data_IF_491166216771
#
_entry.id   IF_491166216771
#
_cell.length_a   1.000
_cell.length_b   1.000
_cell.length_c   1.000
_cell.angle_alpha   90.00
_cell.angle_beta   90.00
_cell.angle_gamma   90.00
#
_symmetry.space_group_name_H-M   'P 1'
#
loop_
_entity.id
_entity.type
_entity.pdbx_description
1 polymer ?
#
# COMPACT_ATOMS: atom_id res chain seq x y z
N UNK A 1 -17.32 59.35 -110.97
CA UNK A 1 -17.04 60.53 -110.75
C UNK A 1 -17.27 61.06 -109.77
N UNK A 2 -16.46 61.24 -108.69
CA UNK A 2 -16.40 62.22 -107.56
C UNK A 2 -16.87 63.78 -107.58
N UNK A 3 -17.52 64.44 -107.02
CA UNK A 3 -17.24 64.42 -105.01
C UNK A 3 -18.37 65.26 -104.56
N UNK A 4 -18.05 65.15 -103.16
CA UNK A 4 -18.31 66.16 -102.43
C UNK A 4 -19.47 67.74 -102.72
N UNK A 5 -20.60 67.89 -101.50
CA UNK A 5 -20.30 67.96 -100.33
C UNK A 5 -21.17 69.11 -99.91
N UNK A 6 -20.90 69.28 -97.96
CA UNK A 6 -21.99 69.65 -97.53
C UNK A 6 -22.89 70.46 -97.35
N UNK A 7 -23.51 70.24 -96.21
CA UNK A 7 -24.26 71.77 -95.33
C UNK A 7 -25.05 70.94 -94.22
N UNK A 8 -25.53 71.21 -92.67
CA UNK A 8 -26.10 71.90 -92.88
C UNK A 8 -27.02 71.40 -91.40
N UNK A 9 -26.60 71.06 -89.93
CA UNK A 9 -26.94 71.18 -88.85
C UNK A 9 -28.70 71.14 -89.17
N UNK A 10 -29.18 70.13 -87.80
CA UNK A 10 -29.90 70.40 -87.05
C UNK A 10 -31.21 70.76 -86.93
N UNK A 11 -32.65 69.87 -87.21
CA UNK A 11 -33.40 70.12 -85.75
C UNK A 11 -34.01 68.79 -85.77
N UNK A 12 -34.38 67.77 -84.74
CA UNK A 12 -35.81 67.39 -83.81
C UNK A 12 -37.04 66.81 -84.52
N UNK A 13 -37.09 65.69 -84.39
CA UNK A 13 -38.28 64.85 -83.48
C UNK A 13 -39.65 64.53 -84.35
N UNK A 14 -39.83 63.62 -84.20
CA UNK A 14 -41.36 62.53 -84.02
C UNK A 14 -41.74 61.58 -84.77
N UNK A 15 -42.71 60.60 -84.38
CA UNK A 15 -42.81 59.85 -83.20
C UNK A 15 -43.59 58.47 -83.21
N UNK A 16 -43.88 57.64 -82.79
CA UNK A 16 -43.44 56.14 -82.25
C UNK A 16 -45.11 54.92 -82.46
N UNK A 17 -44.24 53.48 -81.98
CA UNK A 17 -45.67 52.82 -81.38
C UNK A 17 -45.65 51.53 -82.90
N UNK A 18 -45.76 50.59 -82.25
CA UNK A 18 -45.21 49.00 -81.19
C UNK A 18 -45.16 47.62 -82.10
N UNK A 19 -45.07 46.20 -82.06
CA UNK A 19 -45.52 45.75 -80.98
C UNK A 19 -44.37 44.15 -80.99
N UNK A 20 -44.41 43.82 -79.82
CA UNK A 20 -43.38 42.18 -79.24
C UNK A 20 -43.74 41.45 -80.03
N UNK A 21 -42.92 39.96 -79.57
CA UNK A 21 -42.57 39.27 -77.98
C UNK A 21 -40.85 37.91 -78.26
N UNK A 22 -40.75 37.30 -77.46
CA UNK A 22 -41.38 37.08 -76.36
C UNK A 22 -39.80 37.38 -74.89
N UNK A 23 -40.16 37.29 -73.78
CA UNK A 23 -39.37 36.73 -72.94
C UNK A 23 -38.71 35.92 -72.22
N UNK A 24 -37.26 36.05 -72.27
CA UNK A 24 -36.50 34.85 -71.64
C UNK A 24 -35.38 35.91 -70.19
N UNK A 25 -34.87 35.08 -69.46
CA UNK A 25 -35.51 34.88 -67.87
C UNK A 25 -34.35 35.50 -67.02
N UNK A 26 -34.83 36.09 -65.82
CA UNK A 26 -34.34 36.85 -65.06
C UNK A 26 -33.59 35.88 -63.86
N UNK A 27 -32.57 35.33 -63.99
CA UNK A 27 -32.28 34.44 -62.81
C UNK A 27 -31.99 35.27 -61.86
N UNK A 28 -32.77 35.46 -60.85
CA UNK A 28 -32.60 35.47 -59.20
C UNK A 28 -32.00 34.59 -58.55
N UNK A 29 -31.09 35.58 -58.47
CA UNK A 29 -30.15 34.23 -57.31
C UNK A 29 -28.76 35.15 -56.77
N UNK A 30 -28.98 36.12 -55.65
CA UNK A 30 -28.08 36.55 -54.62
C UNK A 30 -27.15 35.86 -54.21
N UNK A 31 -26.46 35.32 -54.84
CA UNK A 31 -25.07 34.91 -54.20
C UNK A 31 -25.20 36.04 -52.57
N UNK A 32 -25.59 35.79 -51.42
CA UNK A 32 -25.52 36.30 -50.15
C UNK A 32 -24.14 36.39 -49.98
N UNK A 33 -23.14 37.81 -49.60
CA UNK A 33 -21.81 37.48 -49.28
C UNK A 33 -21.00 36.31 -48.68
N UNK A 34 -20.41 35.56 -49.41
CA UNK A 34 -19.95 33.90 -48.72
C UNK A 34 -19.33 34.26 -47.45
N UNK A 35 -20.02 33.56 -46.73
CA UNK A 35 -19.70 33.43 -45.40
C UNK A 35 -17.96 33.11 -44.90
N UNK A 36 -17.43 34.03 -45.39
CA UNK A 36 -16.51 34.38 -44.68
C UNK A 36 -15.47 33.99 -43.46
N UNK A 37 -15.57 32.78 -43.20
CA UNK A 37 -14.86 32.26 -42.32
C UNK A 37 -14.20 33.71 -40.98
N UNK A 38 -14.97 33.70 -39.65
CA UNK A 38 -13.95 34.81 -38.71
C UNK A 38 -12.30 35.00 -38.90
N UNK A 39 -12.09 36.17 -39.16
CA UNK A 39 -10.50 35.78 -39.16
C UNK A 39 -9.83 35.70 -37.73
N UNK A 40 -10.49 35.72 -36.96
CA UNK A 40 -10.52 35.43 -35.18
C UNK A 40 -10.19 33.84 -35.39
N UNK A 41 -11.29 33.26 -35.97
CA UNK A 41 -11.51 31.56 -35.74
C UNK A 41 -9.89 30.68 -36.17
N UNK A 42 -9.44 31.50 -37.14
CA UNK A 42 -8.11 30.85 -37.38
C UNK A 42 -6.76 30.65 -36.76
N UNK A 43 -7.23 31.93 -36.12
CA UNK A 43 -6.11 32.11 -34.74
C UNK A 43 -6.19 30.90 -33.63
N UNK A 44 -7.62 31.09 -33.47
CA UNK A 44 -8.09 30.77 -31.88
C UNK A 44 -8.19 29.14 -32.85
N UNK A 45 -8.21 28.92 -33.66
CA UNK A 45 -7.86 27.53 -34.14
C UNK A 45 -6.37 27.20 -33.67
N UNK A 46 -5.83 27.29 -34.28
CA UNK A 46 -3.65 27.33 -34.17
C UNK A 46 -3.85 27.70 -32.51
N UNK A 47 -4.00 28.27 -31.80
CA UNK A 47 -3.86 28.63 -30.42
C UNK A 47 -4.32 27.24 -29.87
N UNK A 48 -5.42 26.95 -29.92
CA UNK A 48 -6.09 25.18 -29.44
C UNK A 48 -5.48 24.66 -29.63
N UNK A 49 -4.92 24.16 -31.23
CA UNK A 49 -4.19 22.96 -31.17
C UNK A 49 -3.08 22.83 -30.57
N UNK A 50 -2.34 24.14 -30.74
CA UNK A 50 -0.96 24.52 -30.05
C UNK A 50 -1.27 23.89 -28.50
N UNK A 51 -2.45 24.66 -27.88
CA UNK A 51 -2.25 24.18 -26.55
C UNK A 51 -2.97 22.84 -26.27
N UNK A 52 -3.06 22.27 -26.90
CA UNK A 52 -3.62 20.61 -27.52
C UNK A 52 -2.13 20.23 -27.72
N UNK A 53 -1.54 20.09 -28.55
CA UNK A 53 0.12 19.59 -28.57
C UNK A 53 1.00 19.77 -27.40
N UNK A 54 1.10 20.93 -26.81
CA UNK A 54 1.43 21.10 -25.82
C UNK A 54 1.02 20.17 -24.77
N UNK A 55 -0.05 20.09 -24.57
CA UNK A 55 -0.69 19.22 -23.31
C UNK A 55 -0.83 17.75 -23.68
N UNK A 56 -0.59 17.25 -25.16
CA UNK A 56 -0.19 15.85 -25.38
C UNK A 56 1.40 15.65 -25.31
N UNK A 57 1.57 16.16 -25.88
CA UNK A 57 3.55 16.63 -25.27
C UNK A 57 3.97 16.52 -24.31
N UNK A 58 3.26 17.27 -22.99
CA UNK A 58 3.50 17.16 -21.90
C UNK A 58 2.89 16.29 -21.01
N UNK A 59 1.88 15.43 -21.16
CA UNK A 59 1.25 14.06 -21.09
C UNK A 59 2.36 12.74 -21.30
N UNK A 60 2.75 13.13 -22.68
CA UNK A 60 3.60 11.85 -23.65
C UNK A 60 4.90 12.07 -22.29
N UNK A 61 5.51 13.39 -22.13
CA UNK A 61 7.12 12.97 -21.41
C UNK A 61 6.84 12.94 -19.84
N UNK A 62 5.70 13.71 -20.00
CA UNK A 62 5.33 12.69 -18.04
C UNK A 62 5.00 11.74 -18.00
N UNK A 63 4.09 10.67 -18.47
CA UNK A 63 4.51 9.34 -18.91
C UNK A 63 5.59 8.62 -19.04
N UNK A 64 6.76 9.24 -19.57
CA UNK A 64 7.82 8.59 -20.22
C UNK A 64 8.73 8.85 -18.59
N UNK A 65 8.72 9.83 -17.77
CA UNK A 65 9.55 10.04 -16.80
C UNK A 65 8.89 9.33 -15.63
N UNK A 66 7.74 8.73 -15.44
CA UNK A 66 6.79 8.73 -14.05
C UNK A 66 7.40 7.10 -13.82
N UNK A 67 7.85 6.63 -14.78
CA UNK A 67 8.74 5.41 -14.52
C UNK A 67 9.85 5.58 -13.66
N UNK A 68 10.91 6.82 -14.34
CA UNK A 68 11.86 7.27 -13.34
C UNK A 68 11.47 7.80 -11.83
N UNK A 69 9.97 8.72 -12.07
CA UNK A 69 9.88 9.09 -10.85
C UNK A 69 9.29 8.20 -9.73
N UNK A 70 8.59 7.32 -10.21
CA UNK A 70 8.23 5.81 -9.18
C UNK A 70 9.77 5.38 -8.88
N UNK A 71 10.65 5.18 -9.90
CA UNK A 71 12.14 4.23 -8.78
C UNK A 71 12.60 5.28 -8.09
N UNK A 72 12.97 6.93 -8.27
CA UNK A 72 13.12 7.58 -7.51
C UNK A 72 12.01 7.71 -6.03
N UNK A 73 10.95 7.65 -6.40
CA UNK A 73 10.43 7.51 -4.82
C UNK A 73 10.17 6.22 -4.32
N UNK A 74 11.14 4.87 -4.62
CA UNK A 74 11.11 4.12 -3.80
C UNK A 74 12.22 4.09 -3.06
N UNK A 75 13.22 4.26 -4.09
CA UNK A 75 14.86 4.74 -3.45
C UNK A 75 14.75 5.50 -2.54
N UNK A 76 13.83 6.58 -2.22
CA UNK A 76 13.91 7.96 -1.49
C UNK A 76 13.10 6.75 -0.41
N UNK A 77 12.42 5.79 0.02
CA UNK A 77 11.92 5.44 0.88
C UNK A 77 13.06 4.07 0.83
N UNK A 78 13.37 3.70 0.51
CA UNK A 78 14.47 2.71 0.89
C UNK A 78 15.93 3.43 1.72
N UNK A 79 16.26 5.27 1.08
CA UNK A 79 17.08 5.54 1.84
C UNK A 79 16.30 5.75 3.31
N UNK A 80 15.58 6.42 3.40
CA UNK A 80 14.62 6.37 4.82
C UNK A 80 14.92 5.02 5.64
N UNK A 81 14.64 3.88 5.01
CA UNK A 81 14.66 2.74 5.60
C UNK A 81 16.19 2.17 5.82
N UNK A 82 16.85 2.62 5.89
CA UNK A 82 18.37 2.55 5.39
C UNK A 82 18.93 3.46 6.57
N UNK A 83 18.39 4.52 6.40
CA UNK A 83 18.88 5.69 7.66
C UNK A 83 19.43 5.91 8.96
N UNK A 84 18.90 5.12 9.37
CA UNK A 84 18.71 4.66 11.27
C UNK A 84 20.29 3.70 11.42
N UNK A 85 20.23 3.12 10.07
CA UNK A 85 21.54 2.10 9.96
C UNK A 85 22.94 2.97 9.57
N UNK A 86 22.36 3.71 9.05
CA UNK A 86 24.04 4.68 8.50
C UNK A 86 24.08 5.71 9.50
N UNK A 87 23.14 6.28 10.12
CA UNK A 87 22.99 7.69 11.08
C UNK A 87 23.55 6.75 12.38
N UNK A 88 23.48 5.50 12.67
CA UNK A 88 24.24 5.36 14.06
C UNK A 88 25.31 4.64 14.06
N UNK A 89 25.84 4.54 12.51
CA UNK A 89 27.41 4.35 12.14
C UNK A 89 28.15 5.49 12.10
N UNK A 90 27.29 6.68 11.17
CA UNK A 90 28.34 7.84 11.73
C UNK A 90 27.83 8.56 12.84
N UNK A 91 27.38 8.19 13.55
CA UNK A 91 27.42 9.07 14.70
C UNK A 91 28.60 8.20 15.71
N UNK A 92 29.13 7.05 15.21
CA UNK A 92 30.63 6.40 15.63
C UNK A 92 31.63 6.81 15.13
N UNK A 93 31.44 8.03 14.20
CA UNK A 93 32.93 8.35 13.39
C UNK A 93 33.06 7.83 12.19
N UNK A 94 32.52 7.52 11.52
CA UNK A 94 32.58 7.13 9.96
C UNK A 94 32.05 7.89 9.05
N UNK A 95 32.61 8.71 8.24
CA UNK A 95 32.28 8.88 7.02
C UNK A 95 30.94 8.77 6.51
N UNK A 96 29.64 9.47 6.17
CA UNK A 96 28.07 9.24 5.74
C UNK A 96 28.59 8.29 4.62
N UNK A 97 29.49 8.61 3.50
CA UNK A 97 29.47 7.82 2.29
C UNK A 97 30.07 6.60 2.42
N UNK A 98 30.85 6.13 3.80
CA UNK A 98 31.11 5.34 3.73
C UNK A 98 30.38 3.93 4.67
N UNK A 99 29.51 4.54 5.34
CA UNK A 99 28.20 3.78 6.15
C UNK A 99 27.40 3.69 5.01
N UNK A 100 27.17 4.45 4.61
CA UNK A 100 26.21 4.06 3.45
C UNK A 100 26.68 2.93 2.74
N UNK A 101 27.97 3.13 2.25
CA UNK A 101 28.72 2.12 1.30
C UNK A 101 28.64 0.56 1.74
N UNK A 102 29.06 0.57 2.96
CA UNK A 102 28.93 -0.91 4.10
C UNK A 102 27.24 -1.31 4.42
N UNK A 103 26.40 -0.13 4.60
CA UNK A 103 25.37 -0.97 4.75
C UNK A 103 24.47 -1.76 3.16
N UNK A 104 24.78 -0.82 2.14
CA UNK A 104 24.25 -1.26 0.62
C UNK A 104 25.32 -2.53 0.55
N UNK A 105 26.38 -2.89 1.27
CA UNK A 105 26.98 -3.89 0.87
C UNK A 105 26.55 -5.03 1.61
N UNK A 106 26.55 -4.66 3.03
CA UNK A 106 25.88 -5.83 3.58
C UNK A 106 24.73 -6.14 3.56
N UNK A 107 23.71 -5.44 3.00
CA UNK A 107 22.47 -5.82 2.47
C UNK A 107 22.27 -6.70 1.58
N UNK A 108 23.33 -6.14 -0.05
CA UNK A 108 23.54 -6.73 -1.29
C UNK A 108 24.29 -8.17 -1.22
N UNK A 109 25.01 -8.32 0.04
CA UNK A 109 25.81 -9.26 0.18
C UNK A 109 24.71 -10.56 0.87
N UNK A 110 23.84 -10.04 1.64
CA UNK A 110 22.60 -10.73 2.07
C UNK A 110 21.39 -11.00 1.47
N UNK A 111 21.41 -10.35 0.40
CA UNK A 111 20.26 -10.40 -0.82
C UNK A 111 20.74 -11.26 -1.44
N UNK A 112 22.42 -11.63 -2.27
CA UNK A 112 22.91 -12.53 -2.89
C UNK A 112 22.97 -13.71 -2.37
N UNK A 113 23.19 -14.01 -0.76
CA UNK A 113 23.75 -14.93 -0.43
C UNK A 113 22.42 -15.59 0.08
N UNK A 114 21.13 -15.46 0.67
CA UNK A 114 19.90 -15.83 0.45
C UNK A 114 19.71 -16.26 -1.07
N UNK A 115 19.50 -15.49 -2.28
CA UNK A 115 18.88 -15.82 -3.52
C UNK A 115 19.86 -16.56 -3.80
N UNK A 116 21.00 -17.11 -3.91
CA UNK A 116 21.75 -18.32 -4.63
C UNK A 116 21.71 -19.55 -3.62
N UNK A 117 21.73 -19.39 -1.80
CA UNK A 117 21.21 -20.35 -1.02
C UNK A 117 19.65 -21.16 -1.53
N UNK A 118 18.91 -20.14 -1.57
CA UNK A 118 16.98 -20.28 -1.97
C UNK A 118 16.93 -20.56 -3.34
N UNK A 119 17.82 -20.44 -4.55
CA UNK A 119 18.12 -20.80 -5.67
C UNK A 119 18.55 -22.17 -5.88
N UNK A 120 19.82 -22.98 -4.97
CA UNK A 120 20.57 -24.01 -5.29
C UNK A 120 19.49 -24.73 -4.50
N UNK A 121 18.90 -25.02 -3.02
CA UNK A 121 17.62 -25.42 -2.50
C UNK A 121 16.70 -25.55 -3.82
N UNK A 122 16.06 -24.30 -4.38
CA UNK A 122 14.78 -25.20 -5.26
C UNK A 122 14.98 -25.84 -6.07
N UNK A 123 16.28 -25.70 -6.96
CA UNK A 123 16.72 -26.12 -7.73
C UNK A 123 16.73 -28.26 -7.67
N UNK A 124 18.03 -27.77 -6.44
CA UNK A 124 17.74 -29.33 -5.82
C UNK A 124 16.90 -29.81 -5.47
N UNK A 125 15.63 -29.55 -5.06
CA UNK A 125 14.25 -30.00 -4.41
C UNK A 125 13.61 -30.25 -5.85
N UNK A 126 13.65 -29.20 -6.94
CA UNK A 126 13.10 -29.70 -8.13
C UNK A 126 13.65 -30.60 -9.05
N UNK A 127 15.12 -30.80 -8.93
CA UNK A 127 15.67 -32.17 -9.34
C UNK A 127 15.30 -33.36 -8.66
N UNK A 128 14.90 -33.47 -7.54
CA UNK A 128 14.78 -35.06 -6.44
C UNK A 128 13.16 -35.36 -6.74
N UNK A 129 12.40 -33.96 -7.09
CA UNK A 129 10.42 -34.31 -7.04
C UNK A 129 10.70 -35.38 -8.11
N UNK A 130 11.27 -34.36 -9.30
CA UNK A 130 11.49 -35.22 -10.51
C UNK A 130 11.77 -36.18 -10.92
N UNK A 131 13.05 -36.80 -10.12
CA UNK A 131 13.38 -37.95 -10.29
C UNK A 131 12.58 -38.88 -8.99
N UNK A 132 12.07 -38.43 -8.46
CA UNK A 132 10.78 -39.03 -7.17
C UNK A 132 9.81 -39.56 -7.67
N UNK A 133 9.67 -38.64 -8.95
CA UNK A 133 8.06 -38.35 -9.74
C UNK A 133 7.29 -40.28 -9.44
N UNK A 134 8.11 -41.11 -10.02
CA UNK A 134 7.72 -42.50 -10.59
C UNK A 134 7.27 -43.51 -8.80
N UNK A 135 8.36 -42.77 -8.01
CA UNK A 135 7.86 -43.77 -6.91
C UNK A 135 6.61 -42.78 -5.70
N UNK A 136 6.79 -41.45 -6.19
CA UNK A 136 5.74 -41.02 -5.20
C UNK A 136 4.36 -41.50 -5.94
N UNK A 137 4.37 -41.43 -7.50
CA UNK A 137 3.06 -42.26 -8.01
C UNK A 137 2.63 -43.66 -7.79
N UNK A 138 3.79 -44.72 -7.60
CA UNK A 138 3.25 -46.42 -7.00
C UNK A 138 3.24 -46.09 -5.09
N UNK A 139 3.73 -45.37 -4.62
CA UNK A 139 2.77 -44.92 -3.07
C UNK A 139 1.60 -44.54 -2.99
N UNK A 140 1.63 -43.29 -4.00
CA UNK A 140 -0.46 -43.16 -4.28
C UNK A 140 -0.75 -44.54 -4.86
N UNK A 141 -0.51 -44.74 -6.03
CA UNK A 141 -1.52 -46.40 -6.28
C UNK A 141 -1.35 -46.85 -5.44
N UNK A 142 -0.35 -47.31 -4.68
CA UNK A 142 -0.80 -48.57 -3.58
C UNK A 142 -1.58 -48.45 -2.83
N UNK A 143 -1.77 -47.12 -1.90
CA UNK A 143 -2.45 -46.52 -1.24
C UNK A 143 -3.61 -46.32 -1.45
N UNK A 144 -4.17 -45.88 -3.12
CA UNK A 144 -5.43 -46.20 -3.25
C UNK A 144 -6.32 -47.53 -3.59
N UNK A 145 -4.99 -48.68 -4.21
CA UNK A 145 -4.92 -49.57 -4.73
C UNK A 145 -5.83 -50.61 -2.85
N UNK A 146 -4.99 -50.05 -1.96
CA UNK A 146 -5.08 -50.80 -0.58
C UNK A 146 -6.07 -50.12 -0.12
N UNK A 147 -6.43 -48.71 -0.02
CA UNK A 147 -7.97 -48.21 0.78
C UNK A 147 -8.93 -48.50 -0.14
N UNK A 148 -8.84 -48.24 -1.50
CA UNK A 148 -10.54 -48.68 -2.05
C UNK A 148 -10.78 -50.03 -2.48
N UNK A 149 -9.89 -50.74 -2.95
CA UNK A 149 -9.77 -52.19 -3.37
C UNK A 149 -9.67 -51.98 -5.05
N UNK A 150 -9.28 -51.86 -5.43
CA UNK A 150 -9.12 -50.90 -6.74
C UNK A 150 -7.43 -51.67 -7.20
N UNK A 151 -7.60 -51.99 -8.72
CA UNK A 151 -6.62 -52.10 -9.70
C UNK A 151 -6.11 -51.64 -10.35
N UNK A 152 -5.67 -49.95 -10.05
CA UNK A 152 -5.21 -48.98 -10.77
C UNK A 152 -3.59 -49.22 -11.18
N UNK A 153 -3.23 -49.48 -12.43
CA UNK A 153 -1.97 -49.69 -12.88
C UNK A 153 -1.41 -48.40 -14.18
N UNK A 154 -0.11 -48.01 -13.35
CA UNK A 154 0.67 -47.31 -14.13
C UNK A 154 0.77 -46.61 -15.55
N UNK A 155 0.63 -47.66 -16.32
CA UNK A 155 0.38 -47.70 -17.60
C UNK A 155 -0.78 -46.56 -17.90
N UNK A 156 -1.61 -46.80 -17.59
CA UNK A 156 -2.93 -45.58 -18.00
C UNK A 156 -2.57 -44.28 -17.67
N UNK A 157 -1.83 -43.84 -16.74
CA UNK A 157 -1.41 -43.02 -16.05
C UNK A 157 -0.26 -42.03 -17.26
N UNK A 158 0.41 -43.02 -17.48
CA UNK A 158 1.99 -42.47 -18.10
C UNK A 158 2.09 -41.69 -19.15
N UNK A 159 0.89 -42.38 -19.76
CA UNK A 159 0.46 -42.05 -21.47
C UNK A 159 -0.03 -40.80 -21.65
N UNK A 160 -0.97 -40.17 -20.20
CA UNK A 160 -1.85 -39.12 -20.28
C UNK A 160 -0.90 -38.05 -19.52
N UNK A 161 0.20 -37.83 -18.64
CA UNK A 161 1.05 -37.19 -18.45
C UNK A 161 2.29 -36.61 -19.34
N UNK A 162 2.76 -37.76 -19.96
CA UNK A 162 4.16 -37.55 -20.93
C UNK A 162 3.63 -36.80 -22.32
N UNK A 163 2.09 -36.91 -22.67
CA UNK A 163 1.89 -36.16 -23.35
C UNK A 163 1.02 -34.78 -23.42
N UNK A 164 1.56 -34.27 -22.04
CA UNK A 164 0.61 -33.15 -21.75
C UNK A 164 1.52 -32.05 -22.42
N UNK A 165 0.51 -31.02 -23.00
CA UNK A 165 0.76 -30.12 -23.36
C UNK A 165 1.77 -29.09 -22.82
N UNK A 166 1.33 -28.89 -21.53
CA UNK A 166 2.29 -28.30 -20.31
C UNK A 166 3.58 -28.49 -20.74
N UNK A 167 4.55 -30.34 -20.73
CA UNK A 167 5.60 -30.18 -20.58
C UNK A 167 6.14 -29.96 -21.99
N UNK A 168 5.73 -29.94 -23.37
CA UNK A 168 6.21 -29.67 -24.71
C UNK A 168 6.29 -28.25 -24.54
N UNK A 169 4.67 -27.00 -24.12
CA UNK A 169 5.08 -25.67 -24.41
C UNK A 169 5.85 -25.30 -23.11
N UNK A 170 6.41 -25.71 -22.08
CA UNK A 170 7.71 -25.54 -21.34
C UNK A 170 8.99 -26.10 -22.06
N UNK A 171 9.19 -27.13 -22.68
CA UNK A 171 10.58 -27.59 -23.55
C UNK A 171 10.82 -26.55 -24.35
N UNK A 172 9.69 -26.20 -25.48
CA UNK A 172 9.39 -25.43 -26.44
C UNK A 172 9.67 -23.63 -26.17
N UNK A 173 9.11 -23.34 -25.03
CA UNK A 173 9.34 -21.86 -24.83
C UNK A 173 10.80 -21.59 -23.75
N UNK A 174 11.17 -23.02 -23.24
CA UNK A 174 12.75 -22.92 -23.24
C UNK A 174 13.73 -22.68 -23.47
N UNK A 175 13.82 -22.96 -25.13
CA UNK A 175 14.31 -22.26 -26.63
C UNK A 175 14.71 -20.76 -26.78
N UNK A 176 13.44 -20.55 -27.16
CA UNK A 176 13.37 -18.68 -27.13
C UNK A 176 12.91 -18.09 -26.11
N UNK A 177 13.09 -18.79 -25.25
CA UNK A 177 12.89 -18.04 -23.70
C UNK A 177 14.21 -17.44 -23.26
N UNK A 178 15.60 -18.11 -23.16
CA UNK A 178 16.33 -17.47 -22.81
C UNK A 178 17.40 -16.16 -23.61
N UNK A 179 16.86 -15.63 -24.50
CA UNK A 179 16.79 -14.71 -24.69
C UNK A 179 15.64 -13.08 -24.45
N UNK A 180 14.28 -13.75 -24.00
CA UNK A 180 13.57 -12.61 -23.57
C UNK A 180 14.04 -12.99 -21.65
N UNK A 181 14.09 -13.96 -21.40
CA UNK A 181 14.48 -14.08 -19.85
C UNK A 181 15.76 -12.89 -19.56
N UNK A 182 17.01 -13.14 -20.47
CA UNK A 182 17.93 -12.22 -20.35
C UNK A 182 17.79 -11.00 -20.19
N UNK A 183 16.71 -10.34 -21.41
CA UNK A 183 16.37 -9.18 -21.65
C UNK A 183 15.98 -8.71 -19.83
N UNK A 184 14.91 -9.18 -19.59
CA UNK A 184 14.47 -9.10 -18.19
C UNK A 184 15.25 -9.23 -17.32
N UNK A 185 16.16 -10.24 -17.30
CA UNK A 185 17.27 -9.64 -16.12
C UNK A 185 18.33 -8.91 -16.18
N UNK A 186 18.87 -8.46 -17.43
CA UNK A 186 19.10 -7.43 -17.95
C UNK A 186 18.66 -5.67 -17.11
N UNK A 187 17.30 -5.80 -18.04
CA UNK A 187 16.26 -4.79 -17.33
C UNK A 187 15.91 -4.64 -15.82
N UNK A 188 16.01 -6.05 -15.19
CA UNK A 188 15.52 -6.07 -13.51
C UNK A 188 16.82 -5.89 -12.82
N UNK A 189 18.35 -5.95 -13.52
CA UNK A 189 19.10 -5.38 -13.01
C UNK A 189 19.86 -3.78 -13.33
N UNK A 190 19.75 -3.56 -14.23
CA UNK A 190 19.23 -1.68 -14.23
C UNK A 190 18.37 -1.31 -13.89
N UNK A 191 17.73 -2.00 -13.09
CA UNK A 191 16.24 -1.13 -12.36
C UNK A 191 16.87 -1.15 -11.12
N UNK A 192 17.29 -2.09 -10.46
CA UNK A 192 17.95 -2.16 -9.09
C UNK A 192 19.05 -1.34 -8.86
N UNK A 193 19.66 -1.40 -9.81
CA UNK A 193 20.87 -0.43 -10.21
C UNK A 193 21.02 0.90 -9.73
N UNK A 194 19.63 1.69 -10.59
CA UNK A 194 18.94 2.83 -10.63
C UNK A 194 18.57 2.89 -9.21
N UNK A 195 17.82 1.66 -8.22
CA UNK A 195 16.97 2.56 -7.36
C UNK A 195 18.28 2.16 -6.33
N UNK A 196 19.11 1.65 -6.24
CA UNK A 196 20.00 1.30 -5.31
C UNK A 196 21.13 2.41 -5.83
N UNK A 197 21.34 3.12 -6.61
CA UNK A 197 22.41 4.01 -6.56
C UNK A 197 21.59 5.10 -6.33
N UNK A 198 20.50 5.62 -6.65
CA UNK A 198 19.35 6.90 -5.87
C UNK A 198 19.31 6.75 -4.58
N UNK A 199 18.90 5.73 -4.15
CA UNK A 199 18.78 5.19 -2.96
C UNK A 199 20.07 6.00 -2.07
N UNK A 200 21.81 5.34 -2.86
CA UNK A 200 23.03 5.70 -1.86
C UNK A 200 23.12 6.93 -2.18
N UNK A 201 22.55 7.50 -3.15
CA UNK A 201 23.34 9.55 -3.09
C UNK A 201 22.07 9.95 -1.60
N UNK A 202 20.63 9.41 -1.81
CA UNK A 202 20.24 10.18 -0.88
C UNK A 202 20.55 9.73 0.39
N UNK A 203 20.79 8.35 0.78
CA UNK A 203 21.45 8.10 2.38
C UNK A 203 22.74 8.89 2.71
N UNK A 204 23.82 8.84 1.73
CA UNK A 204 25.05 9.95 1.85
C UNK A 204 24.98 10.88 1.82
N UNK A 205 24.48 11.24 0.89
CA UNK A 205 24.06 13.12 0.82
C UNK A 205 22.83 13.66 2.01
N UNK A 206 22.39 12.87 2.53
CA UNK A 206 20.30 12.75 3.46
C UNK A 206 21.35 14.22 3.80
N UNK A 207 21.96 15.57 4.58
CA UNK A 207 22.11 16.58 5.08
C UNK A 207 22.07 17.74 4.06
N UNK A 208 22.64 17.00 2.71
CA UNK A 208 22.81 18.22 2.31
C UNK A 208 21.77 18.17 1.21
N UNK A 209 20.43 17.13 1.11
CA UNK A 209 19.43 16.85 0.38
C UNK A 209 18.22 17.86 0.97
N UNK A 210 18.40 17.86 2.49
CA UNK A 210 17.83 18.60 3.94
C UNK A 210 18.22 20.16 3.65
N UNK A 211 19.14 20.52 3.81
CA UNK A 211 19.36 22.02 3.43
C UNK A 211 19.05 22.27 1.96
N UNK A 212 19.62 21.72 1.26
CA UNK A 212 18.79 21.98 -0.26
C UNK A 212 17.18 22.60 -0.38
N UNK A 213 16.11 21.34 0.23
CA UNK A 213 14.78 21.67 0.82
C UNK A 213 14.71 22.75 1.65
N UNK A 214 15.54 23.02 2.58
CA UNK A 214 14.91 24.07 3.35
C UNK A 214 15.47 25.30 2.57
N UNK A 215 16.33 25.43 2.00
CA UNK A 215 16.97 27.05 1.04
C UNK A 215 15.78 27.94 0.80
N UNK A 216 14.88 27.00 0.17
CA UNK A 216 14.15 27.11 -0.85
C UNK A 216 12.42 27.64 -0.17
N UNK A 217 12.97 27.64 1.08
CA UNK A 217 11.51 27.38 2.01
C UNK A 217 11.91 28.66 3.14
N UNK A 218 10.63 29.88 3.30
CA UNK A 218 10.77 30.71 4.73
C UNK A 218 11.61 30.21 5.85
N UNK A 219 12.21 30.82 6.91
CA UNK A 219 12.58 30.54 7.39
C UNK A 219 11.65 30.30 8.76
N UNK A 220 10.97 30.54 8.99
CA UNK A 220 9.44 30.34 9.91
C UNK A 220 9.04 28.70 9.65
N UNK A 221 8.34 28.05 8.29
CA UNK A 221 8.73 26.94 7.78
C UNK A 221 9.88 25.55 7.91
N UNK A 222 10.90 26.40 8.16
CA UNK A 222 11.86 25.20 7.80
C UNK A 222 11.91 24.29 9.09
N UNK A 223 11.77 24.55 10.10
CA UNK A 223 11.87 24.15 11.60
C UNK A 223 10.67 22.98 11.16
N UNK A 224 9.47 23.24 10.49
CA UNK A 224 8.38 22.16 10.55
C UNK A 224 8.65 21.56 9.53
N UNK A 225 9.54 21.39 8.63
CA UNK A 225 9.48 20.66 7.46
C UNK A 225 10.52 19.83 7.84
N UNK A 226 11.67 20.34 8.78
CA UNK A 226 13.10 19.48 10.01
C UNK A 226 12.22 18.43 10.36
N UNK A 227 11.12 18.90 11.15
CA UNK A 227 10.48 18.25 12.08
C UNK A 227 9.50 17.06 11.55
N UNK A 228 9.20 17.46 10.80
CA UNK A 228 8.35 16.31 9.93
C UNK A 228 9.66 15.20 8.88
N UNK A 229 10.53 15.69 8.77
CA UNK A 229 11.78 14.95 8.10
C UNK A 229 12.09 13.95 9.11
N UNK A 230 12.77 14.45 10.23
CA UNK A 230 12.89 13.50 11.41
C UNK A 230 11.71 12.40 12.27
N UNK A 231 10.42 12.91 12.11
CA UNK A 231 9.12 12.04 12.50
C UNK A 231 9.45 11.04 11.02
N UNK A 232 9.42 11.56 9.41
CA UNK A 232 9.49 10.07 9.06
C UNK A 232 10.09 9.30 8.39
N UNK A 233 12.12 9.60 9.35
CA UNK A 233 12.81 8.60 9.24
C UNK A 233 12.52 7.93 10.43
N UNK A 234 12.36 8.14 11.92
CA UNK A 234 11.52 7.72 13.12
C UNK A 234 10.60 6.82 12.60
N UNK A 235 9.67 6.87 11.80
CA UNK A 235 8.10 5.86 11.51
C UNK A 235 8.34 5.17 10.77
N UNK A 236 9.34 5.33 9.82
CA UNK A 236 9.78 4.16 8.41
C UNK A 236 10.40 3.52 8.79
N UNK A 237 12.10 3.81 9.80
CA UNK A 237 13.12 3.16 9.88
C UNK A 237 12.66 2.41 11.01
N UNK A 238 11.83 2.79 12.42
CA UNK A 238 11.50 2.07 13.45
C UNK A 238 10.54 0.98 12.98
N UNK A 239 9.60 0.93 11.93
CA UNK A 239 8.37 0.16 11.32
C UNK A 239 9.43 -0.99 10.91
N UNK A 240 10.45 -0.54 9.61
CA UNK A 240 11.06 -1.63 9.45
C UNK A 240 12.16 -2.30 10.67
N UNK A 241 12.84 -1.45 11.50
CA UNK A 241 13.54 -2.42 12.20
C UNK A 241 12.32 -3.19 13.15
N UNK A 242 10.63 -2.62 13.64
CA UNK A 242 10.17 -4.03 14.39
C UNK A 242 10.64 -5.11 13.15
N UNK A 243 10.01 -5.19 11.61
CA UNK A 243 9.92 -6.17 11.28
C UNK A 243 11.14 -7.10 10.64
N UNK A 244 12.14 -6.45 10.62
CA UNK A 244 13.39 -6.95 10.57
C UNK A 244 13.85 -7.83 12.04
N UNK A 245 13.48 -7.19 13.19
CA UNK A 245 13.22 -8.23 13.88
C UNK A 245 12.40 -9.02 14.27
N UNK A 246 11.03 -9.43 14.19
CA UNK A 246 10.09 -10.00 14.05
C UNK A 246 10.45 -10.91 13.05
N UNK A 247 11.32 -10.94 11.95
CA UNK A 247 11.73 -11.99 10.79
C UNK A 247 12.50 -12.40 10.93
N UNK A 248 13.38 -12.28 12.13
CA UNK A 248 15.01 -12.60 12.61
C UNK A 248 14.35 -13.56 13.73
N UNK A 249 12.96 -13.07 14.91
CA UNK A 249 12.76 -13.80 15.70
C UNK A 249 12.27 -15.29 14.94
N UNK A 250 10.99 -14.93 13.89
CA UNK A 250 9.92 -15.93 13.16
C UNK A 250 11.66 -16.62 12.50
N UNK A 251 12.31 -16.78 11.67
CA UNK A 251 13.21 -16.92 11.03
C UNK A 251 13.99 -18.01 11.89
N UNK A 252 14.54 -18.02 13.15
CA UNK A 252 15.25 -18.79 14.35
C UNK A 252 14.25 -19.58 14.61
N UNK A 253 13.02 -19.08 15.37
CA UNK A 253 12.16 -19.88 15.43
C UNK A 253 11.54 -21.20 14.43
N UNK A 254 10.94 -20.53 13.18
CA UNK A 254 11.17 -22.13 12.27
C UNK A 254 12.25 -22.99 12.12
N UNK A 255 13.87 -22.03 11.90
CA UNK A 255 14.86 -22.81 11.73
C UNK A 255 14.80 -23.82 13.08
N UNK A 256 14.76 -23.73 14.15
CA UNK A 256 14.82 -24.86 15.05
C UNK A 256 13.75 -25.49 15.06
N UNK A 257 12.90 -25.53 14.43
CA UNK A 257 11.47 -26.21 14.18
C UNK A 257 12.09 -27.25 13.22
N UNK A 258 12.18 -26.95 11.81
CA UNK A 258 12.92 -27.19 10.76
C UNK A 258 14.27 -28.52 10.99
N UNK A 259 14.92 -27.68 11.49
CA UNK A 259 16.33 -29.06 12.26
C UNK A 259 15.98 -29.79 13.01
N UNK A 260 15.06 -29.54 14.16
CA UNK A 260 14.46 -30.65 14.76
C UNK A 260 13.30 -31.62 14.24
N UNK A 261 13.02 -31.67 13.36
CA UNK A 261 12.57 -32.59 12.36
C UNK A 261 13.40 -32.96 11.09
N UNK A 262 14.30 -32.74 11.37
CA UNK A 262 15.41 -33.03 9.99
C UNK A 262 14.92 -32.53 8.60
N UNK A 263 14.16 -31.89 8.80
CA UNK A 263 13.90 -31.09 7.32
C UNK A 263 15.29 -30.36 6.56
N UNK A 264 15.31 -31.24 5.10
CA UNK A 264 16.58 -30.51 4.17
C UNK A 264 16.56 -28.98 4.12
N UNK A 265 17.79 -28.17 4.26
CA UNK A 265 17.78 -26.51 4.29
C UNK A 265 16.79 -25.90 5.12
N UNK A 266 16.86 -26.25 6.50
CA UNK A 266 16.06 -25.67 7.44
C UNK A 266 16.71 -24.04 7.53
N UNK A 267 17.77 -23.84 7.50
CA UNK A 267 18.63 -22.27 7.82
C UNK A 267 17.90 -21.61 6.54
N UNK A 268 17.77 -21.92 5.21
CA UNK A 268 16.83 -21.13 4.13
C UNK A 268 15.76 -20.76 4.28
N UNK A 269 15.22 -22.07 4.48
CA UNK A 269 13.68 -22.36 4.80
C UNK A 269 13.40 -21.36 6.07
N UNK A 270 14.32 -21.53 7.17
CA UNK A 270 13.41 -20.10 8.18
C UNK A 270 13.74 -18.60 8.17
N UNK A 271 15.18 -18.50 6.94
CA UNK A 271 15.28 -17.28 6.92
C UNK A 271 13.79 -16.78 5.68
N UNK A 272 13.74 -17.90 4.90
CA UNK A 272 12.62 -17.53 4.26
C UNK A 272 11.31 -17.31 4.58
N UNK A 273 10.56 -18.17 5.63
CA UNK A 273 9.62 -17.76 6.21
C UNK A 273 9.74 -16.55 7.21
N UNK A 274 10.73 -16.25 7.97
CA UNK A 274 10.97 -14.99 8.66
C UNK A 274 10.83 -13.70 7.41
N UNK A 275 11.75 -13.54 6.06
CA UNK A 275 11.56 -12.52 5.57
C UNK A 275 9.91 -12.29 4.83
N UNK A 276 9.09 -13.65 4.45
CA UNK A 276 8.52 -13.65 3.90
C UNK A 276 6.99 -13.33 4.75
N UNK A 277 7.17 -14.08 5.86
CA UNK A 277 6.28 -13.73 6.46
C UNK A 277 6.11 -12.40 7.30
N UNK A 278 7.54 -11.40 7.07
CA UNK A 278 6.87 -10.12 7.31
C UNK A 278 7.02 -9.11 6.65
N UNK A 279 7.61 -9.54 5.83
CA UNK A 279 7.48 -8.27 4.45
C UNK A 279 6.48 -8.28 3.34
N UNK A 280 5.78 -9.75 3.45
CA UNK A 280 4.27 -9.42 2.64
C UNK A 280 2.78 -9.66 3.35
N UNK A 281 2.91 -8.00 3.33
CA UNK A 281 1.57 -7.69 4.30
C UNK A 281 0.22 -8.94 3.50
N UNK A 282 -0.67 -9.24 4.83
CA UNK A 282 -1.77 -10.06 4.68
C UNK A 282 -1.89 -11.49 3.95
N UNK A 283 -1.22 -11.84 3.37
CA UNK A 283 -0.51 -13.54 2.21
C UNK A 283 0.47 -13.67 2.99
N UNK A 284 1.50 -12.91 3.84
CA UNK A 284 2.89 -13.59 3.49
C UNK A 284 3.08 -14.49 4.66
N UNK A 285 1.88 -14.72 5.86
CA UNK A 285 2.53 -16.03 6.69
C UNK A 285 2.48 -17.35 5.89
N UNK A 286 1.04 -17.11 5.09
CA UNK A 286 0.46 -18.38 4.26
C UNK A 286 1.44 -18.46 3.36
N UNK A 287 2.06 -17.59 2.53
CA UNK A 287 2.83 -18.13 1.25
C UNK A 287 4.54 -18.44 2.22
N UNK A 288 4.89 -17.79 3.65
CA UNK A 288 6.07 -18.43 4.12
C UNK A 288 5.73 -19.13 4.18
N UNK A 289 4.68 -19.81 4.70
CA UNK A 289 4.75 -21.39 5.77
C UNK A 289 4.53 -22.38 4.40
N UNK A 290 4.05 -22.28 3.34
CA UNK A 290 3.73 -23.28 2.24
C UNK A 290 4.60 -23.59 2.03
N UNK A 291 6.10 -23.31 1.74
CA UNK A 291 7.39 -23.75 0.87
C UNK A 291 7.80 -24.34 2.10
N UNK A 292 7.95 -24.75 3.40
CA UNK A 292 8.65 -25.39 4.62
C UNK A 292 7.99 -26.60 4.69
N UNK A 293 6.35 -26.26 4.60
CA UNK A 293 5.52 -27.57 4.49
C UNK A 293 5.69 -28.17 3.67
N UNK A 294 5.65 -27.34 2.17
CA UNK A 294 5.85 -28.63 1.54
C UNK A 294 7.22 -29.68 1.06
N UNK A 295 8.05 -28.91 1.50
CA UNK A 295 9.58 -29.67 1.75
C UNK A 295 9.45 -30.69 2.92
N UNK A 296 8.66 -30.51 4.22
CA UNK A 296 8.52 -31.38 5.23
C UNK A 296 7.54 -32.64 4.53
N UNK A 297 6.45 -32.55 3.92
CA UNK A 297 5.95 -33.47 3.64
C UNK A 297 6.64 -34.38 2.87
N UNK A 298 7.37 -34.05 1.46
CA UNK A 298 8.79 -34.84 0.85
C UNK A 298 9.94 -35.83 1.90
N UNK A 299 10.12 -35.51 2.92
CA UNK A 299 10.31 -36.63 4.07
C UNK A 299 9.48 -37.07 4.81
N UNK A 300 8.21 -36.83 5.51
CA UNK A 300 7.39 -37.49 6.13
C UNK A 300 6.07 -36.35 5.97
N UNK A 301 4.69 -37.12 5.67
CA UNK A 301 3.59 -36.77 5.98
C UNK A 301 3.48 -36.21 6.56
N UNK A 302 3.81 -36.16 7.95
CA UNK A 302 3.12 -35.92 9.28
C UNK A 302 4.06 -34.84 9.52
N UNK A 303 5.55 -34.75 8.99
CA UNK A 303 6.06 -33.30 9.66
C UNK A 303 5.48 -32.01 8.64
N UNK A 304 4.74 -32.53 7.62
CA UNK A 304 4.45 -30.62 7.23
C UNK A 304 3.05 -30.65 8.40
N UNK A 305 2.04 -31.82 8.89
CA UNK A 305 0.96 -31.25 9.67
C UNK A 305 1.77 -30.36 11.36
N UNK A 306 3.26 -30.89 11.63
CA UNK A 306 3.39 -30.69 13.03
C UNK A 306 4.24 -29.00 12.12
N UNK A 307 4.80 -28.53 11.03
CA UNK A 307 5.00 -27.14 10.61
C UNK A 307 3.95 -26.81 10.62
N UNK A 308 2.85 -27.19 9.58
CA UNK A 308 1.15 -26.77 9.75
C UNK A 308 0.71 -25.75 11.22
N UNK A 309 0.83 -26.92 12.41
CA UNK A 309 0.70 -26.69 13.55
C UNK A 309 1.21 -25.67 14.10
N UNK A 310 2.68 -25.19 13.74
CA UNK A 310 3.87 -24.73 14.65
C UNK A 310 3.26 -23.53 13.74
N UNK A 311 2.87 -23.09 12.30
CA UNK A 311 2.91 -22.00 11.84
C UNK A 311 2.02 -21.14 12.12
N UNK A 312 0.77 -21.62 12.43
CA UNK A 312 -0.23 -21.32 13.02
C UNK A 312 -0.61 -21.29 14.65
N UNK A 313 0.47 -21.81 15.75
CA UNK A 313 0.73 -21.30 16.54
C UNK A 313 1.17 -20.35 16.93
N UNK A 314 2.43 -20.24 16.09
CA UNK A 314 3.48 -19.03 15.69
C UNK A 314 2.81 -17.77 16.15
N UNK A 315 2.02 -17.78 14.62
CA UNK A 315 1.19 -16.79 14.05
C UNK A 315 0.18 -16.19 15.38
N UNK A 316 -0.27 -16.96 16.52
CA UNK A 316 -1.14 -16.96 17.73
C UNK A 316 -0.21 -16.13 18.37
N UNK A 317 0.95 -16.60 18.52
CA UNK A 317 2.19 -15.92 19.53
C UNK A 317 2.65 -14.63 18.97
N UNK A 318 2.70 -14.63 17.71
CA UNK A 318 3.37 -13.07 16.67
C UNK A 318 2.49 -12.15 16.92
N UNK A 319 1.21 -12.66 16.60
CA UNK A 319 0.03 -11.76 17.27
C UNK A 319 -0.30 -10.75 17.97
N UNK A 320 -0.68 -11.96 19.41
CA UNK A 320 -0.79 -11.53 20.45
C UNK A 320 0.20 -10.53 21.53
N UNK A 321 1.58 -11.57 21.12
CA UNK A 321 2.63 -11.28 22.24
C UNK A 321 3.97 -10.43 21.55
N UNK A 322 4.12 -10.81 20.31
CA UNK A 322 5.04 -10.04 19.51
C UNK A 322 5.13 -8.40 19.17
N UNK A 323 3.97 -8.79 18.54
CA UNK A 323 3.25 -7.43 17.58
C UNK A 323 3.27 -6.77 18.30
N UNK A 324 2.12 -6.62 19.62
CA UNK A 324 1.97 -5.24 20.77
C UNK A 324 3.55 -4.75 21.14
N UNK A 325 4.04 -5.80 21.55
CA UNK A 325 5.46 -4.92 21.80
C UNK A 325 6.21 -4.46 21.06
N UNK A 326 6.27 -4.97 20.16
CA UNK A 326 7.73 -5.14 18.81
C UNK A 326 6.92 -3.65 17.99
N UNK A 327 5.55 -3.34 17.42
CA UNK A 327 4.86 -2.05 16.72
C UNK A 327 4.07 -0.78 17.56
N UNK A 328 3.86 -1.18 18.85
CA UNK A 328 3.05 -0.34 19.04
C UNK A 328 3.51 1.19 19.66
N UNK A 329 5.11 1.27 19.39
CA UNK A 329 6.08 2.76 19.70
C UNK A 329 5.92 3.48 18.30
N UNK A 330 6.01 2.59 17.33
CA UNK A 330 6.51 2.50 16.06
C UNK A 330 5.08 3.50 14.94
N UNK A 331 3.70 2.29 14.69
CA UNK A 331 3.33 3.25 13.86
C UNK A 331 1.50 3.60 14.55
N UNK A 332 1.19 4.44 14.60
CA UNK A 332 -0.52 4.43 14.82
C UNK A 332 -1.12 4.51 14.03
N UNK A 333 -1.42 3.76 13.13
CA UNK A 333 -2.58 3.41 11.97
C UNK A 333 -3.36 3.24 12.26
N UNK A 334 -4.83 3.33 11.97
CA UNK A 334 -5.61 2.64 12.06
C UNK A 334 -5.88 1.30 11.02
N UNK A 335 -6.24 0.21 11.14
CA UNK A 335 -6.23 -1.07 10.14
C UNK A 335 -6.21 -0.94 9.21
N UNK A 336 -7.62 -0.38 8.90
CA UNK A 336 -8.21 0.00 7.31
C UNK A 336 -7.59 0.93 6.71
N UNK A 337 -6.71 2.01 7.35
CA UNK A 337 -6.21 3.22 6.56
C UNK A 337 -4.49 1.92 6.27
N UNK A 338 -4.01 1.35 7.13
CA UNK A 338 -2.99 0.66 6.71
C UNK A 338 -3.34 -0.71 5.36
N UNK A 339 -4.58 -1.44 5.58
CA UNK A 339 -5.22 -2.35 4.88
C UNK A 339 -4.90 -1.61 3.23
N UNK A 340 -5.95 -0.71 3.36
CA UNK A 340 -6.22 0.21 2.23
C UNK A 340 -4.74 0.78 1.33
N UNK A 341 -4.11 1.00 2.07
CA UNK A 341 -2.69 1.77 1.60
C UNK A 341 -1.80 0.68 1.03
N UNK A 342 -1.87 -0.81 2.02
CA UNK A 342 -1.21 -1.45 1.28
C UNK A 342 -2.06 -2.14 -0.51
N UNK A 343 -2.96 -2.24 -0.07
CA UNK A 343 -3.69 -2.21 -1.93
C UNK A 343 -3.56 -1.16 -2.65
N UNK A 344 -3.73 -0.17 -2.06
CA UNK A 344 -3.64 1.15 -3.74
C UNK A 344 -1.63 0.79 -3.63
N UNK A 345 -1.17 0.64 -2.76
CA UNK A 345 0.14 0.72 -3.05
C UNK A 345 0.57 -0.24 -4.03
N UNK A 346 0.03 -1.88 -3.98
CA UNK A 346 0.12 -2.60 -5.05
C UNK A 346 -0.29 -2.24 -6.06
N UNK A 347 -1.66 -1.62 -6.12
CA UNK A 347 -2.27 -1.08 -7.53
C UNK A 347 -1.13 -0.12 -8.31
N UNK A 348 -0.41 0.46 -7.68
CA UNK A 348 0.57 1.82 -7.94
C UNK A 348 1.65 1.47 -8.15
N UNK A 349 2.22 0.14 -7.57
CA UNK A 349 3.36 0.24 -8.04
C UNK A 349 3.96 -1.52 -7.10
N UNK A 350 3.03 -1.98 -7.48
CA UNK A 350 3.52 -3.79 -7.56
C UNK A 350 3.83 -3.99 -6.26
N UNK A 351 4.91 -4.72 -5.93
CA UNK A 351 5.00 -5.92 -4.89
C UNK A 351 5.96 -4.19 -3.79
N UNK A 352 6.19 -3.57 -4.66
CA UNK A 352 7.40 -2.70 -3.99
C UNK A 352 6.80 -1.61 -2.90
N UNK A 353 5.52 -0.97 -3.67
CA UNK A 353 4.29 -0.46 -3.30
C UNK A 353 3.90 -1.01 -1.74
N UNK A 354 3.72 -2.48 -1.72
CA UNK A 354 2.74 -2.65 -0.84
C UNK A 354 3.30 -3.05 0.23
N UNK A 355 5.05 -3.22 0.13
CA UNK A 355 6.23 -2.71 0.90
C UNK A 355 6.88 -1.71 1.77
N UNK A 356 6.56 -0.74 0.68
CA UNK A 356 6.58 1.28 1.25
C UNK A 356 5.21 1.58 1.84
N UNK A 357 4.26 1.07 1.16
CA UNK A 357 2.85 1.64 1.37
C UNK A 357 2.66 2.28 3.17
N UNK A 358 3.04 1.19 4.12
CA UNK A 358 2.58 1.13 5.59
C UNK A 358 3.65 2.47 5.65
N UNK A 359 4.95 2.66 5.32
CA UNK A 359 5.14 3.79 5.73
C UNK A 359 5.26 5.07 5.15
N UNK A 360 4.75 4.96 4.18
CA UNK A 360 4.14 5.97 3.46
C UNK A 360 3.15 6.31 3.63
N UNK A 361 2.25 5.79 3.83
CA UNK A 361 0.88 6.77 4.41
C UNK A 361 1.65 7.08 6.55
N UNK A 362 2.26 6.03 6.96
CA UNK A 362 3.05 7.07 8.37
C UNK A 362 3.58 8.07 8.49
N UNK A 363 4.70 8.36 6.63
CA UNK A 363 5.14 9.75 6.62
C UNK A 363 4.31 10.62 6.25
N UNK A 364 3.02 10.51 5.30
CA UNK A 364 2.12 11.57 5.13
C UNK A 364 1.18 11.82 5.88
N UNK A 365 0.26 10.63 6.62
CA UNK A 365 0.03 11.42 7.87
C UNK A 365 0.90 12.13 8.90
N UNK A 366 1.88 12.33 9.28
CA UNK A 366 2.70 13.20 10.18
C UNK A 366 2.95 14.38 9.20
N UNK A 367 2.93 14.57 7.72
CA UNK A 367 3.43 15.57 7.22
C UNK A 367 1.59 16.59 7.69
N UNK A 368 0.78 15.81 7.10
CA UNK A 368 -0.42 16.43 6.91
C UNK A 368 -0.61 16.50 8.94
N UNK A 369 -0.74 16.23 9.57
CA UNK A 369 -0.79 16.51 11.22
C UNK A 369 0.25 17.27 11.59
N UNK A 370 1.24 17.93 11.08
CA UNK A 370 2.04 18.77 11.14
C UNK A 370 1.17 20.27 10.35
N UNK A 371 0.66 20.35 9.39
CA UNK A 371 0.02 20.96 8.71
C UNK A 371 -1.45 21.71 8.85
N UNK A 372 -1.75 20.43 9.15
CA UNK A 372 -3.73 20.63 9.70
C UNK A 372 -3.86 21.08 10.99
N UNK A 373 -4.22 22.05 11.53
CA UNK A 373 -4.48 22.64 12.86
C UNK A 373 -5.78 21.54 13.17
N UNK A 374 -5.34 20.72 14.52
CA UNK A 374 -5.93 19.91 14.86
C UNK A 374 -6.97 20.59 15.38
N UNK A 375 -7.70 21.28 15.48
CA UNK A 375 -9.17 21.99 16.31
C UNK A 375 -9.15 20.91 17.49
N UNK A 376 -9.62 21.42 19.03
CA UNK A 376 -10.09 19.99 19.91
C UNK A 376 -11.58 20.28 18.75
N UNK A 377 -11.88 18.66 19.18
CA UNK A 377 -12.88 18.54 18.92
C UNK A 377 -13.79 19.02 20.26
N UNK A 378 -15.36 19.88 19.95
CA UNK A 378 -15.97 20.37 20.77
C UNK A 378 -16.67 19.05 21.50
N UNK A 379 -17.01 19.16 22.88
CA UNK A 379 -17.35 17.77 23.69
C UNK A 379 -18.44 17.60 23.49
N UNK A 380 -19.19 16.94 22.93
CA UNK A 380 -20.85 16.53 22.01
C UNK A 380 -21.00 15.53 22.33
N UNK A 381 -21.76 14.96 22.97
CA UNK A 381 -22.15 13.48 23.16
C UNK A 381 -22.47 12.58 22.03
N UNK A 382 -22.69 13.47 21.04
CA UNK A 382 -22.60 12.81 19.29
C UNK A 382 -21.34 11.75 19.47
N UNK A 383 -20.05 12.67 19.38
CA UNK A 383 -18.98 12.40 19.21
C UNK A 383 -18.08 11.03 20.43
N UNK A 384 -18.95 11.27 21.49
CA UNK A 384 -18.64 10.21 22.49
C UNK A 384 -19.56 8.80 22.04
N UNK A 385 -19.54 8.15 21.25
CA UNK A 385 -20.41 7.25 21.00
C UNK A 385 -20.73 6.57 22.03
N UNK A 386 -21.69 6.21 22.39
CA UNK A 386 -22.58 5.30 23.36
C UNK A 386 -21.73 4.48 24.23
N UNK A 387 -20.64 4.60 25.01
CA UNK A 387 -20.02 3.82 25.62
C UNK A 387 -20.32 4.90 27.03
N UNK A 388 -21.46 4.21 27.29
CA UNK A 388 -22.16 3.93 28.56
C UNK A 388 -21.27 3.07 29.77
N UNK A 389 -20.22 3.59 30.12
CA UNK A 389 -19.58 2.95 31.37
C UNK A 389 -20.82 2.61 32.25
N UNK A 390 -21.09 1.53 31.72
CA UNK A 390 -22.04 0.46 32.85
C UNK A 390 -20.68 0.04 33.77
N UNK A 391 -20.32 0.78 34.45
CA UNK A 391 -19.47 0.62 36.14
C UNK A 391 -20.27 -0.58 36.45
N UNK A 392 -20.75 -1.79 36.17
CA UNK A 392 -21.02 -3.22 36.82
C UNK A 392 -20.58 -2.83 37.67
N UNK A 393 -20.29 -2.99 39.41
CA UNK A 393 -19.77 -3.46 40.49
C UNK A 393 -19.35 -5.02 40.34
N UNK A 394 -17.85 -5.17 40.38
CA UNK A 394 -17.12 -6.41 39.83
C UNK A 394 -18.07 -7.21 40.84
N UNK A 395 -18.65 -8.62 40.42
CA UNK A 395 -18.83 -9.90 41.34
C UNK A 395 -17.87 -9.82 42.52
N UNK A 396 -16.95 -9.32 42.95
CA UNK A 396 -16.36 -9.05 44.47
C UNK A 396 -16.77 -7.86 45.57
N UNK A 397 -17.19 -6.59 44.71
CA UNK A 397 -18.26 -6.01 45.40
C UNK A 397 -18.99 -6.61 45.91
N UNK A 398 -20.11 -7.39 44.71
CA UNK A 398 -21.15 -7.77 45.44
C UNK A 398 -20.59 -8.71 46.60
N UNK A 399 -20.07 -10.07 46.27
CA UNK A 399 -19.29 -10.58 47.53
C UNK A 399 -18.98 -9.77 48.69
N UNK A 400 -18.58 -8.82 48.70
CA UNK A 400 -18.49 -8.08 49.74
C UNK A 400 -19.32 -7.72 50.76
N UNK A 401 -20.59 -7.40 49.85
CA UNK A 401 -21.98 -6.95 50.78
C UNK A 401 -22.62 -8.21 51.26
N UNK A 402 -22.63 -9.14 50.86
CA UNK A 402 -22.97 -10.28 50.94
C UNK A 402 -22.28 -11.16 52.39
N UNK A 403 -20.86 -10.42 52.73
CA UNK A 403 -20.29 -11.03 53.87
C UNK A 403 -20.21 -10.15 55.05
N UNK A 404 -20.74 -9.13 54.65
CA UNK A 404 -20.95 -7.53 55.56
C UNK A 404 -22.52 -7.55 56.30
N UNK A 405 -23.10 -8.65 56.15
CA UNK A 405 -24.41 -9.12 56.83
C UNK A 405 -24.28 -9.14 58.13
N UNK A 406 -23.99 -8.57 59.57
CA UNK A 406 -24.11 -8.87 60.80
C UNK A 406 -25.12 -9.71 60.96
N UNK A 407 -24.53 -11.35 61.69
CA UNK A 407 -25.93 -12.11 61.80
C UNK A 407 -26.73 -11.49 63.27
N UNK A 408 -27.48 -11.03 63.34
CA UNK A 408 -28.05 -10.49 64.49
C UNK A 408 -29.38 -11.72 64.33
N UNK A 409 -29.27 -12.65 65.43
CA UNK A 409 -30.23 -13.50 65.87
C UNK A 409 -29.89 -13.67 67.26
N UNK A 410 -31.00 -13.61 67.86
CA UNK A 410 -30.98 -13.56 69.36
C UNK A 410 -31.32 -12.55 70.02
N UNK A 411 -33.12 -12.37 70.13
CA UNK A 411 -33.65 -12.33 71.50
C UNK A 411 -35.17 -12.99 71.19
N UNK A 412 -35.62 -13.61 71.88
CA UNK A 412 -36.54 -14.33 71.62
C UNK A 412 -37.59 -13.86 72.84
N UNK A 413 -38.82 -13.25 72.95
CA UNK A 413 -40.09 -13.01 74.13
C UNK A 413 -39.79 -11.96 74.92
N UNK A 414 -40.71 -11.04 74.92
CA UNK A 414 -41.92 -10.64 75.38
C UNK A 414 -42.99 -9.93 75.39
N UNK A 415 -44.11 -10.25 75.32
CA UNK A 415 -45.87 -9.28 75.02
C UNK A 415 -45.35 -8.00 75.69
N UNK A 416 -45.80 -6.78 75.29
CA UNK A 416 -47.34 -6.20 75.58
C UNK A 416 -47.48 -5.35 74.83
N UNK A 417 -48.79 -5.00 74.95
CA UNK A 417 -49.51 -4.21 74.26
C UNK A 417 -49.35 -2.19 74.26
N UNK A 418 -49.64 -1.71 72.87
CA UNK A 418 -50.69 -0.69 73.23
C UNK A 418 -50.10 0.27 71.48
N UNK A 419 -51.96 0.73 71.12
CA UNK A 419 -51.97 1.36 69.57
C UNK A 419 -51.84 2.95 70.72
N UNK A 420 -52.26 3.82 69.54
CA UNK A 420 -51.62 5.04 68.91
C UNK A 420 -52.39 6.05 68.91
N UNK A 421 -51.50 7.17 68.62
CA UNK A 421 -51.85 8.82 68.20
C UNK A 421 -50.68 9.65 67.81
N UNK A 422 -50.37 10.55 66.01
CA UNK A 422 -51.05 11.32 65.84
C UNK A 422 -50.71 12.73 66.47
N UNK A 423 -50.81 13.95 65.17
CA UNK A 423 -50.60 15.19 65.39
C UNK A 423 -49.04 15.42 65.15
N UNK A 424 -48.78 16.39 64.40
CA UNK A 424 -49.46 17.63 63.41
C UNK A 424 -48.26 18.56 63.02
N UNK A 425 -48.98 19.16 61.98
CA UNK A 425 -49.04 20.87 61.22
C UNK A 425 -47.59 20.90 60.68
N UNK A 426 -46.75 20.91 59.84
CA UNK A 426 -47.37 22.24 58.22
C UNK A 426 -46.21 23.67 59.22
N UNK A 427 -45.50 24.13 58.06
CA UNK A 427 -46.30 24.87 57.29
C UNK A 427 -44.69 25.34 56.22
N UNK A 428 -45.08 26.32 55.14
CA UNK A 428 -44.56 26.29 54.00
C UNK A 428 -43.56 27.40 53.94
N UNK A 429 -42.94 27.26 52.59
CA UNK A 429 -42.58 28.61 51.69
C UNK A 429 -41.77 29.55 52.31
N UNK A 430 -40.39 29.43 51.08
CA UNK A 430 -40.11 30.78 50.35
C UNK A 430 -38.65 30.85 49.85
N UNK A 431 -38.97 30.68 48.48
CA UNK A 431 -37.76 30.84 47.79
C UNK A 431 -37.57 32.51 47.06
N UNK A 432 -36.49 33.04 46.52
CA UNK A 432 -35.43 32.46 46.30
C UNK A 432 -34.56 34.49 45.51
N UNK A 433 -33.17 34.08 45.95
CA UNK A 433 -32.49 35.95 45.37
C UNK A 433 -31.20 35.03 44.98
N UNK A 434 -31.48 35.84 43.33
CA UNK A 434 -30.00 36.28 42.54
C UNK A 434 -29.60 37.19 42.64
N UNK A 435 -28.34 37.30 42.82
CA UNK A 435 -27.12 38.14 42.51
C UNK A 435 -26.19 37.26 42.26
N UNK A 436 -24.88 37.58 41.24
CA UNK A 436 -24.99 38.54 40.65
C UNK A 436 -23.22 39.06 40.76
N UNK A 437 -22.20 38.92 40.06
CA UNK A 437 -21.07 39.74 39.71
C UNK A 437 -19.97 39.07 39.15
N UNK A 438 -19.24 40.02 38.49
CA UNK A 438 -18.18 39.40 37.47
C UNK A 438 -16.61 40.31 38.17
N UNK A 439 -15.78 40.59 36.81
CA UNK A 439 -14.57 40.10 37.13
C UNK A 439 -13.18 40.91 37.17
N UNK A 440 -12.06 39.93 36.85
CA UNK A 440 -10.87 40.41 36.72
C UNK A 440 -9.16 40.40 37.62
N UNK A 441 -8.29 39.88 36.98
CA UNK A 441 -7.14 40.07 37.33
C UNK A 441 -6.19 38.77 37.59
N UNK A 442 -4.88 37.87 37.06
CA UNK A 442 -4.12 39.16 36.06
C UNK A 442 -3.12 38.45 35.23
#
# INVERSE_FOLDING_TARGET
>A
MAPTDESGQTAQHAPPTGTTPPSRPQAGGAAGPGARMPRWLPRAMVLALALIAAFQLGSWAFHQVTGLLINILIAFFLALAIEPAVSRMASRGMRRGLATFLVFLGLAIATAGFVTLLGSMLAGQIIKMVEGFPDYLDSVINWVNATFHTDLRRVDIQEGLLHSDWLRKYAQNSAAGVLDVSAQVLGGLFRLLTVALFSFYFAADGPRLRRAICSVLPPARQAEVLRAWEIAVDKTGGYLYSRGLMALISGIAHYILLEALGVPYAPVLGVWVGLVSQFIPTIGTYLAGALPMLIAFTVNPWYAVWVLGFVVIYQQFENYVLQPKLTSKTVDIHPAVAFGSVIAGTALLGAVGALIAIPAVATLQAFLGAYVKRYAVTDDPRVHGHRGRVTAPGLLTRARRLWSRPAEAGEAGTADSAAPDVSGTADASRGPVVAGESPAGE
#
